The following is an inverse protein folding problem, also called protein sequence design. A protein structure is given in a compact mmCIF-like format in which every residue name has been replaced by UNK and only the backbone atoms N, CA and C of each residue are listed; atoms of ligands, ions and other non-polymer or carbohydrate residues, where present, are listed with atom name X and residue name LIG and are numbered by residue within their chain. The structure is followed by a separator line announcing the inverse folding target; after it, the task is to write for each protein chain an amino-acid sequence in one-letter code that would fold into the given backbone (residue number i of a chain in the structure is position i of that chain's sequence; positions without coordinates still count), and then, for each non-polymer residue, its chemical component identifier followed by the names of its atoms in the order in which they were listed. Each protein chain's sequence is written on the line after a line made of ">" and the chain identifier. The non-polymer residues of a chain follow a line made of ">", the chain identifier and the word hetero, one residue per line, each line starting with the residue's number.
data_IF_984795804513
#
_entry.id   IF_984795804513
#
_cell.length_a   1.000
_cell.length_b   1.000
_cell.length_c   1.000
_cell.angle_alpha   90.00
_cell.angle_beta   90.00
_cell.angle_gamma   90.00
#
_symmetry.space_group_name_H-M   'P 1'
#
loop_
_entity.id
_entity.type
_entity.pdbx_description
1 polymer ?
#
# COMPACT_ATOMS: atom_id res chain seq x y z
N UNK A 1 12.37 11.11 -7.88
CA UNK A 1 11.87 10.47 -6.64
C UNK A 1 10.75 9.56 -7.07
N UNK A 2 11.09 7.90 -6.83
CA UNK A 2 9.89 7.01 -6.93
C UNK A 2 9.14 6.90 -5.48
N UNK A 3 8.19 6.88 -5.33
CA UNK A 3 7.68 6.77 -4.09
C UNK A 3 6.68 5.79 -4.13
N UNK A 4 6.90 4.40 -3.19
CA UNK A 4 5.42 3.71 -3.36
C UNK A 4 4.15 4.05 -3.34
N UNK A 5 3.57 2.91 -4.01
CA UNK A 5 2.22 3.46 -3.88
C UNK A 5 1.35 3.84 -2.65
N UNK A 6 0.54 4.83 -2.08
CA UNK A 6 -0.19 4.91 -1.39
C UNK A 6 -1.30 3.69 -1.55
N UNK A 7 -1.33 3.12 -0.03
CA UNK A 7 -1.98 2.18 0.13
C UNK A 7 -3.30 2.55 1.44
N UNK A 8 -4.43 2.15 1.24
CA UNK A 8 -5.41 2.63 2.35
C UNK A 8 -6.28 0.85 2.36
N UNK A 9 -6.34 0.44 3.80
CA UNK A 9 -7.08 -0.24 4.29
C UNK A 9 -8.60 0.17 4.60
N UNK A 10 -9.94 0.00 3.57
CA UNK A 10 -11.04 0.35 4.25
C UNK A 10 -11.52 -1.12 5.13
N UNK A 11 -12.01 -0.79 6.52
CA UNK A 11 -12.11 -1.65 7.45
C UNK A 11 -13.40 -1.58 8.23
N UNK A 12 -13.98 -2.89 9.00
CA UNK A 12 -14.95 -2.32 10.18
C UNK A 12 -13.66 -2.54 11.66
N UNK A 13 -14.00 -2.02 12.63
CA UNK A 13 -13.47 -1.77 13.44
C UNK A 13 -13.82 -3.23 14.65
N UNK A 14 -15.22 -3.95 14.11
CA UNK A 14 -15.62 -5.60 15.02
C UNK A 14 -16.27 -5.71 13.96
N UNK A 15 -16.11 -7.43 14.69
CA UNK A 15 -17.19 -8.39 13.63
C UNK A 15 -16.63 -8.55 12.03
N UNK A 16 -15.27 -7.88 11.75
CA UNK A 16 -14.68 -8.52 10.43
C UNK A 16 -13.79 -9.75 10.25
N UNK A 17 -13.87 -10.58 10.23
CA UNK A 17 -12.31 -11.92 10.14
C UNK A 17 -11.81 -11.20 9.06
N UNK A 18 -12.32 -11.10 7.66
CA UNK A 18 -11.47 -10.84 6.39
C UNK A 18 -10.46 -9.32 7.00
N UNK A 19 -11.23 -8.52 7.38
CA UNK A 19 -10.58 -6.78 7.64
C UNK A 19 -9.24 -7.64 8.41
N UNK A 20 -8.90 -7.97 9.50
CA UNK A 20 -8.00 -8.79 10.06
C UNK A 20 -7.35 -9.90 9.99
N UNK A 21 -7.49 -10.67 8.76
CA UNK A 21 -6.90 -11.24 8.25
C UNK A 21 -5.83 -10.33 6.83
N UNK A 22 -6.64 -9.52 6.30
CA UNK A 22 -5.76 -8.62 5.28
C UNK A 22 -4.69 -7.85 6.13
N UNK A 23 -5.31 -6.85 7.31
CA UNK A 23 -4.38 -6.47 8.12
C UNK A 23 -3.28 -7.23 8.89
N UNK A 24 -3.09 -8.51 9.18
CA UNK A 24 -2.43 -9.02 9.44
C UNK A 24 -1.03 -9.60 8.27
N UNK A 25 -1.74 -9.75 6.76
CA UNK A 25 -0.93 -9.95 5.56
C UNK A 25 -0.34 -8.81 5.46
N UNK A 26 -0.98 -7.60 5.18
CA UNK A 26 0.07 -6.37 5.13
C UNK A 26 1.01 -5.83 6.19
N UNK A 27 0.75 -6.29 7.43
CA UNK A 27 1.62 -6.29 8.54
C UNK A 27 2.97 -6.88 8.54
N UNK A 28 2.37 -8.26 8.23
CA UNK A 28 3.61 -9.62 8.10
C UNK A 28 4.28 -9.04 6.48
N UNK A 29 3.97 -8.58 5.81
CA UNK A 29 4.74 -8.03 4.56
C UNK A 29 5.48 -7.38 4.78
N UNK A 30 4.91 -6.34 5.06
CA UNK A 30 6.00 -4.89 5.79
C UNK A 30 5.25 -3.53 5.16
N UNK A 31 4.22 -3.84 4.36
CA UNK A 31 3.32 -2.91 3.63
C UNK A 31 2.63 -1.92 4.00
N UNK A 32 3.30 -0.38 4.02
CA UNK A 32 2.40 0.17 5.00
C UNK A 32 1.13 0.62 4.22
N UNK A 33 0.30 0.94 5.41
CA UNK A 33 -1.23 1.60 4.74
C UNK A 33 -1.82 2.36 5.66
N UNK A 34 -2.64 3.09 5.17
CA UNK A 34 -3.33 3.84 5.76
C UNK A 34 -4.93 2.80 6.35
N UNK A 35 -5.05 2.80 7.55
CA UNK A 35 -6.04 2.21 8.03
C UNK A 35 -7.43 3.01 8.42
N UNK A 36 -8.65 2.91 7.49
CA UNK A 36 -10.06 3.31 7.86
C UNK A 36 -11.13 2.85 8.37
N UNK A 37 -11.85 2.98 8.81
CA UNK A 37 -13.06 2.60 9.67
C UNK A 37 -14.26 3.23 9.14
N UNK A 38 -14.82 2.24 8.14
CA UNK A 38 -16.02 2.95 7.28
C UNK A 38 -17.02 2.67 8.88
N UNK A 39 -17.18 1.85 9.85
CA UNK A 39 -18.27 1.84 10.59
C UNK A 39 -17.99 3.13 11.94
N UNK A 40 -16.74 4.33 11.49
CA UNK A 40 -16.64 5.12 12.61
C UNK A 40 -16.11 6.47 11.71
N UNK A 41 -16.26 6.42 10.22
CA UNK A 41 -15.91 7.21 9.35
C UNK A 41 -17.07 7.60 8.35
N UNK A 42 -17.65 8.46 8.57
CA UNK A 42 -19.09 8.60 7.31
C UNK A 42 -17.89 8.87 5.80
N UNK A 43 -16.79 9.66 5.64
CA UNK A 43 -16.27 9.97 4.72
C UNK A 43 -15.81 8.34 4.04
N UNK A 44 -15.08 7.68 4.85
CA UNK A 44 -14.56 6.33 4.74
C UNK A 44 -15.42 5.42 4.25
N UNK A 45 -16.93 5.74 4.19
CA UNK A 45 -18.11 4.61 4.17
C UNK A 45 -18.17 5.39 2.99
N UNK A 46 -18.29 6.68 2.58
CA UNK A 46 -18.91 7.23 1.38
C UNK A 46 -17.68 6.56 0.14
N UNK A 47 -16.72 6.49 0.39
CA UNK A 47 -15.85 6.38 -0.34
C UNK A 47 -15.59 4.67 -0.98
N UNK A 48 -16.33 4.07 -0.26
CA UNK A 48 -16.42 2.53 -0.52
C UNK A 48 -17.43 2.33 -1.15
N UNK A 49 -18.47 2.99 -1.03
CA UNK A 49 -19.95 3.18 -2.23
C UNK A 49 -19.36 3.78 -3.24
N UNK A 50 -18.84 4.75 -3.53
CA UNK A 50 -18.33 5.69 -4.69
C UNK A 50 -17.22 4.80 -6.04
N UNK A 51 -16.37 3.62 -4.68
CA UNK A 51 -16.03 2.77 -5.83
C UNK A 51 -16.74 1.37 -6.42
N UNK A 52 -18.07 1.61 -5.24
CA UNK A 52 -19.55 0.28 -5.81
C UNK A 52 -19.38 -1.15 -5.23
N UNK A 53 -18.28 -0.50 -3.89
CA UNK A 53 -18.44 -2.11 -2.77
C UNK A 53 -19.35 -1.75 -2.33
N UNK A 54 -20.18 -3.05 -1.56
CA UNK A 54 -20.93 -2.88 -0.47
C UNK A 54 -20.15 -3.97 0.86
N UNK A 55 -19.40 -4.40 0.85
CA UNK A 55 -18.56 -4.96 2.11
C UNK A 55 -16.69 -4.72 1.88
N UNK A 56 -16.60 -4.70 3.12
CA UNK A 56 -15.04 -4.63 3.40
C UNK A 56 -14.40 -5.98 4.36
N UNK A 57 -13.17 -6.09 3.74
CA UNK A 57 -12.12 -4.91 3.33
C UNK A 57 -12.57 -4.80 2.50
N UNK A 58 -12.03 -3.66 1.88
CA UNK A 58 -11.49 -2.80 0.64
C UNK A 58 -10.21 -1.94 0.67
N UNK A 59 -9.35 -2.47 -0.54
CA UNK A 59 -7.99 -1.97 -0.75
C UNK A 59 -7.95 -1.04 -1.81
N UNK A 60 -7.32 0.08 -1.47
CA UNK A 60 -6.81 0.97 -2.94
C UNK A 60 -5.45 1.30 -2.46
N UNK A 61 -4.62 0.78 -4.22
CA UNK A 61 -3.67 1.00 -3.85
C UNK A 61 -3.01 1.65 -5.30
N UNK A 62 -3.39 3.09 -5.30
CA UNK A 62 -3.31 3.69 -6.79
C UNK A 62 -4.42 3.63 -7.71
N UNK A 63 -3.95 2.69 -8.93
CA UNK A 63 -5.21 2.65 -9.73
C UNK A 63 -6.02 1.33 -9.48
N UNK A 64 -5.25 0.19 -8.25
CA UNK A 64 -5.47 -1.13 -8.23
C UNK A 64 -6.65 -1.11 -7.03
N UNK A 65 -7.92 -1.64 -7.26
CA UNK A 65 -8.49 -1.42 -5.92
C UNK A 65 -9.36 -3.44 -5.66
N UNK A 66 -10.04 -3.62 -4.89
CA UNK A 66 -10.30 -4.85 -4.78
C UNK A 66 -10.81 -4.99 -3.32
N UNK A 67 -12.16 -5.64 -3.23
CA UNK A 67 -13.08 -6.23 -2.06
C UNK A 67 -12.65 -7.67 -1.33
N UNK A 68 -12.87 -7.58 -0.10
CA UNK A 68 -12.46 -9.00 0.68
C UNK A 68 -10.77 -9.47 0.74
N UNK A 69 -10.44 -10.86 1.45
CA UNK A 69 -8.96 -11.08 1.51
C UNK A 69 -9.25 -11.58 0.48
N UNK A 70 -7.94 -11.11 -0.20
CA UNK A 70 -7.17 -11.49 -1.64
C UNK A 70 -6.04 -11.95 -1.52
N UNK A 71 -5.30 -12.66 -0.85
CA UNK A 71 -3.99 -12.59 -1.08
C UNK A 71 -3.05 -12.84 -2.06
N UNK A 72 -3.72 -12.92 -3.11
CA UNK A 72 -2.86 -13.34 -4.71
C UNK A 72 -2.38 -11.53 -4.64
N UNK A 73 -3.79 -10.84 -4.39
CA UNK A 73 -3.41 -9.55 -4.84
C UNK A 73 -2.26 -8.77 -3.63
N UNK A 74 -2.71 -9.07 -2.32
CA UNK A 74 -2.24 -8.41 -1.45
C UNK A 74 0.02 -8.66 -2.03
N UNK A 75 -0.08 -10.00 -2.01
CA UNK A 75 1.29 -10.71 -2.13
C UNK A 75 1.64 -9.70 -3.55
N UNK A 76 1.06 -9.80 -4.52
CA UNK A 76 1.24 -8.86 -5.89
C UNK A 76 1.91 -7.08 -5.27
N UNK A 77 0.84 -6.86 -4.09
CA UNK A 77 0.91 -5.22 -3.63
C UNK A 77 2.74 -5.32 -3.02
N UNK A 78 2.86 -6.27 -2.38
CA UNK A 78 3.84 -6.18 -1.24
C UNK A 78 5.04 -6.57 -2.30
N UNK A 79 5.04 -7.28 -3.47
CA UNK A 79 5.74 -7.26 -4.46
C UNK A 79 6.36 -5.26 -5.72
N UNK A 80 5.23 -5.26 -5.21
CA UNK A 80 5.28 -3.49 -5.99
C UNK A 80 6.23 -2.32 -5.13
N UNK A 81 5.35 -3.06 -3.92
CA UNK A 81 5.93 -2.00 -2.91
C UNK A 81 8.03 -1.87 -2.57
N UNK A 82 8.54 -4.20 -3.01
CA UNK A 82 9.35 -4.17 -2.74
C UNK A 82 10.29 -3.66 -3.97
N UNK A 83 9.75 -3.46 -4.98
CA UNK A 83 10.72 -3.28 -6.27
C UNK A 83 10.49 -1.84 -6.51
N UNK A 84 9.80 -0.74 -5.54
CA UNK A 84 9.85 0.73 -5.43
C UNK A 84 10.76 1.26 -4.46
N UNK A 85 11.07 0.00 -3.49
CA UNK A 85 11.91 0.98 -2.26
C UNK A 85 13.25 0.00 -3.39
N UNK A 86 13.68 -0.70 -3.91
CA UNK A 86 15.08 -1.03 -4.60
C UNK A 86 15.42 -0.12 -5.41
N UNK A 87 14.11 -0.07 -6.21
CA UNK A 87 14.73 1.73 -7.45
C UNK A 87 15.01 2.71 -6.62
N UNK A 88 14.03 3.13 -5.50
CA UNK A 88 15.52 4.41 -4.77
C UNK A 88 16.06 4.06 -4.19
N UNK A 89 16.25 2.71 -4.00
CA UNK A 89 17.83 2.91 -3.62
C UNK A 89 18.60 2.98 -4.54
N UNK A 90 18.62 2.18 -5.38
CA UNK A 90 19.70 1.92 -7.12
C UNK A 90 19.76 3.95 -7.48
N UNK A 91 18.19 4.59 -7.77
CA UNK A 91 18.87 5.92 -7.37
C UNK A 91 19.75 6.50 -6.92
N UNK A 92 19.09 6.37 -5.60
CA UNK A 92 20.39 6.96 -4.61
C UNK A 92 21.66 6.76 -4.53
N UNK A 93 21.97 5.41 -4.79
CA UNK A 93 23.38 5.02 -5.08
C UNK A 93 23.83 5.34 -6.26
N UNK A 94 23.12 5.31 -7.51
CA UNK A 94 23.38 5.95 -8.57
C UNK A 94 23.73 7.44 -8.41
N UNK A 95 23.07 8.42 -7.98
CA UNK A 95 23.73 9.63 -7.67
C UNK A 95 24.82 9.74 -6.47
N UNK A 96 25.10 9.19 -5.56
CA UNK A 96 26.22 9.25 -4.69
C UNK A 96 27.79 8.70 -5.36
N UNK A 97 27.35 7.69 -6.25
CA UNK A 97 28.56 7.27 -7.21
C UNK A 97 28.50 8.36 -8.57
N UNK A 98 27.47 9.30 -9.06
CA UNK A 98 27.86 10.49 -9.53
C UNK A 98 28.82 11.55 -9.31
N UNK A 99 28.29 11.83 -8.03
CA UNK A 99 29.19 12.78 -6.97
C UNK A 99 30.14 12.49 -6.76
N UNK A 100 30.81 10.94 -6.40
CA UNK A 100 32.35 11.07 -6.39
C UNK A 100 33.10 10.97 -7.57
N UNK A 101 32.25 10.27 -8.76
CA UNK A 101 32.71 10.23 -10.22
C UNK A 101 33.09 11.63 -10.59
N UNK A 102 32.35 12.67 -10.32
CA UNK A 102 32.43 13.97 -10.25
C UNK A 102 33.95 14.95 -9.94
N UNK A 103 33.40 14.51 -8.42
CA UNK A 103 34.58 15.04 -7.83
C UNK A 103 36.07 14.72 -7.91
N UNK A 104 36.28 13.34 -8.81
CA UNK A 104 37.54 12.46 -8.91
C UNK A 104 37.84 13.21 -10.42
N UNK A 105 37.01 13.35 -11.36
CA UNK A 105 37.28 14.19 -12.58
C UNK A 105 38.07 15.56 -12.16
N UNK A 106 37.85 16.41 -10.82
CA UNK A 106 38.18 17.50 -11.00
C UNK A 106 39.77 17.23 -10.61
#
# INVERSE_FOLDING_TARGET
>A
MTTPVPVTLFAKRTGCQQCVATKRHLDRQGTPYELRYVDQDPEAADAVKLLGYQAVPVIVAGDMHWSGFRPDKLNALGRLHTIAADIAELDAAAEAWLTEFESSAA
#
